data_IF_191579047167
#
_entry.id   IF_191579047167
#
_cell.length_a   1.000
_cell.length_b   1.000
_cell.length_c   1.000
_cell.angle_alpha   90.00
_cell.angle_beta   90.00
_cell.angle_gamma   90.00
#
_symmetry.space_group_name_H-M   'P 1'
#
loop_
_entity.id
_entity.type
_entity.pdbx_description
1 polymer ?
#
# COMPACT_ATOMS: atom_id res chain seq x y z
N UNK A 1 2.17 -8.67 1.10
CA UNK A 1 1.47 -7.60 1.12
C UNK A 1 1.05 -7.36 2.36
N UNK A 2 1.12 -6.27 3.07
CA UNK A 2 0.44 -5.61 4.23
C UNK A 2 -0.48 -4.14 3.99
N UNK A 3 -0.33 -3.53 4.34
CA UNK A 3 -1.46 -2.34 3.72
C UNK A 3 -0.61 -0.70 4.01
N UNK A 4 -1.30 -0.11 2.83
CA UNK A 4 -1.29 1.51 2.67
C UNK A 4 -2.76 1.67 2.77
N UNK A 5 -3.10 3.16 3.17
CA UNK A 5 -4.18 3.36 3.63
C UNK A 5 -4.02 5.05 2.67
N UNK A 6 -5.00 5.27 1.53
CA UNK A 6 -4.97 6.81 1.76
C UNK A 6 -5.78 7.83 1.38
N UNK A 7 -6.68 9.00 1.35
CA UNK A 7 -7.58 9.69 0.74
C UNK A 7 -7.34 10.50 0.20
N UNK A 8 -7.25 11.50 -1.06
CA UNK A 8 -7.81 12.27 -1.87
C UNK A 8 -8.67 13.03 -1.59
N UNK A 9 -8.78 14.38 -0.83
CA UNK A 9 -10.16 15.13 -0.82
C UNK A 9 -9.28 16.65 -1.14
N UNK A 10 -10.72 16.86 -1.29
CA UNK A 10 -10.37 18.81 -2.39
C UNK A 10 -9.45 19.40 -1.87
N UNK A 11 -9.14 19.43 -0.44
CA UNK A 11 -8.27 20.41 0.33
C UNK A 11 -6.90 20.05 0.63
N UNK A 12 -7.05 18.33 1.04
CA UNK A 12 -6.60 17.84 1.92
C UNK A 12 -6.08 16.11 1.24
N UNK A 13 -4.58 15.73 1.42
CA UNK A 13 -4.45 14.41 1.02
C UNK A 13 -3.73 13.44 2.43
N UNK A 14 -4.06 12.49 2.73
CA UNK A 14 -3.65 11.69 3.80
C UNK A 14 -3.27 10.52 3.41
N UNK A 15 -2.01 9.88 3.83
CA UNK A 15 -1.42 8.86 3.05
C UNK A 15 -0.98 7.95 3.92
N UNK A 16 -1.30 6.63 4.76
CA UNK A 16 -0.30 5.80 5.43
C UNK A 16 -0.02 4.43 4.92
N UNK A 17 0.78 4.31 5.69
CA UNK A 17 1.52 2.94 5.54
C UNK A 17 2.74 1.92 6.63
N UNK A 18 2.13 0.95 6.98
CA UNK A 18 2.99 -0.25 7.72
C UNK A 18 4.15 -0.08 7.45
N UNK A 19 4.98 -1.02 8.42
CA UNK A 19 6.91 -0.81 7.99
C UNK A 19 6.89 -2.34 7.65
N UNK A 20 6.11 -3.03 7.84
CA UNK A 20 6.02 -4.53 7.57
C UNK A 20 6.77 -5.32 5.99
N UNK A 21 7.73 -6.14 6.09
CA UNK A 21 7.99 -6.52 4.42
C UNK A 21 7.99 -7.88 4.49
N UNK A 22 7.48 -9.29 4.25
CA UNK A 22 7.15 -10.40 4.37
C UNK A 22 7.90 -10.69 2.93
N UNK A 23 9.30 -11.92 2.95
CA UNK A 23 9.33 -12.77 1.81
C UNK A 23 8.61 -13.82 2.13
N UNK A 24 8.45 -14.31 1.12
CA UNK A 24 8.16 -15.74 0.73
C UNK A 24 8.99 -16.66 0.40
N UNK A 25 9.29 -18.05 0.52
CA UNK A 25 10.11 -19.13 -0.56
C UNK A 25 10.02 -20.43 -0.30
N UNK A 26 9.93 -20.83 -1.26
CA UNK A 26 9.52 -22.16 -1.45
C UNK A 26 7.96 -22.20 -1.82
N UNK A 27 7.22 -23.55 -1.52
CA UNK A 27 5.96 -23.32 -1.60
C UNK A 27 5.08 -22.88 -0.40
N UNK A 28 4.59 -21.65 -0.42
CA UNK A 28 4.32 -20.51 0.75
C UNK A 28 2.88 -20.48 0.20
N UNK A 29 1.73 -20.47 -0.91
CA UNK A 29 0.53 -20.63 -1.20
C UNK A 29 -0.16 -20.83 -0.08
N UNK A 30 -0.10 -21.76 0.68
CA UNK A 30 -1.10 -22.17 1.67
C UNK A 30 -0.71 -21.08 3.32
N UNK A 31 0.48 -21.10 3.36
CA UNK A 31 0.55 -19.83 3.81
C UNK A 31 0.54 -18.85 3.89
N UNK A 32 0.45 -18.23 2.71
CA UNK A 32 -0.11 -16.80 2.35
C UNK A 32 -1.50 -16.51 2.31
N UNK A 33 -2.29 -18.05 1.51
CA UNK A 33 -3.61 -17.67 2.14
C UNK A 33 -4.22 -17.52 3.38
N UNK A 34 -3.53 -18.55 4.42
CA UNK A 34 -3.56 -17.85 5.72
C UNK A 34 -3.12 -16.75 6.26
N UNK A 35 -2.29 -16.31 5.85
CA UNK A 35 -2.16 -14.82 6.37
C UNK A 35 -2.93 -13.84 5.94
N UNK A 36 -3.43 -13.89 4.75
CA UNK A 36 -4.22 -13.21 3.78
C UNK A 36 -5.54 -13.53 4.12
N UNK A 37 -6.45 -14.19 4.88
CA UNK A 37 -7.46 -14.50 5.37
C UNK A 37 -7.39 -14.09 6.45
N UNK A 38 -6.22 -13.98 7.57
CA UNK A 38 -6.85 -13.05 8.55
C UNK A 38 -6.60 -14.32 9.85
N UNK A 39 -6.23 -15.62 9.27
CA UNK A 39 -6.07 -16.28 10.91
C UNK A 39 -4.74 -16.29 11.30
N UNK A 40 -3.52 -15.95 10.66
CA UNK A 40 -2.08 -15.68 11.37
C UNK A 40 -2.04 -14.33 12.03
N UNK A 41 -2.03 -14.20 13.26
CA UNK A 41 -2.43 -12.90 13.75
C UNK A 41 -0.68 -12.79 14.48
N UNK A 42 -0.11 -13.34 14.57
CA UNK A 42 1.72 -12.57 15.57
C UNK A 42 2.54 -13.68 13.84
N UNK A 43 3.99 -12.80 14.84
CA UNK A 43 5.01 -13.05 13.91
C UNK A 43 5.16 -14.57 14.49
N UNK A 44 5.36 -15.08 15.40
CA UNK A 44 5.76 -16.05 15.98
C UNK A 44 4.54 -17.18 15.54
N UNK A 45 3.19 -17.14 15.34
CA UNK A 45 2.69 -18.22 14.34
C UNK A 45 2.81 -17.94 12.82
N UNK A 46 2.97 -17.23 12.35
CA UNK A 46 3.30 -17.01 11.26
C UNK A 46 4.72 -17.85 10.75
N UNK A 47 5.63 -17.67 11.78
CA UNK A 47 6.88 -18.74 11.48
C UNK A 47 6.87 -19.91 11.67
N UNK A 48 6.03 -20.05 12.95
CA UNK A 48 5.51 -21.69 12.98
C UNK A 48 4.83 -22.72 12.03
N UNK A 49 3.68 -21.47 11.80
CA UNK A 49 2.91 -22.30 10.30
C UNK A 49 3.95 -22.69 8.96
N UNK A 50 4.90 -21.65 8.54
CA UNK A 50 5.98 -21.36 7.76
C UNK A 50 6.26 -23.16 7.99
N UNK A 51 6.87 -23.28 9.15
CA UNK A 51 7.70 -24.57 9.36
C UNK A 51 6.95 -25.70 8.94
N UNK A 52 5.35 -25.40 9.32
CA UNK A 52 4.26 -26.92 9.47
C UNK A 52 3.90 -27.00 8.13
N UNK A 53 3.95 -25.65 7.04
CA UNK A 53 3.84 -26.21 5.58
C UNK A 53 5.42 -26.15 4.82
N UNK A 54 6.42 -26.38 5.29
CA UNK A 54 7.90 -26.50 4.57
C UNK A 54 8.13 -25.35 3.86
N UNK A 55 8.01 -24.07 4.02
CA UNK A 55 8.16 -23.01 3.34
C UNK A 55 9.17 -22.43 4.41
N UNK A 56 9.97 -21.43 3.87
CA UNK A 56 10.59 -20.08 4.54
C UNK A 56 10.58 -18.74 4.39
N UNK A 57 10.38 -18.34 5.18
CA UNK A 57 9.95 -16.78 5.11
C UNK A 57 11.32 -16.10 6.09
N UNK A 58 10.90 -13.98 5.18
CA UNK A 58 11.86 -13.27 5.91
C UNK A 58 11.12 -12.50 6.22
N UNK A 59 11.04 -12.09 7.74
CA UNK A 59 10.00 -10.90 8.11
C UNK A 59 11.59 -9.83 8.51
N UNK A 60 10.84 -8.73 7.52
CA UNK A 60 11.54 -7.82 8.56
C UNK A 60 10.22 -5.72 8.28
N UNK A 61 10.86 -5.90 9.45
CA UNK A 61 9.96 -4.49 9.65
C UNK A 61 11.39 -3.22 9.63
N UNK A 62 10.68 -1.93 9.55
CA UNK A 62 11.31 -0.58 9.26
C UNK A 62 10.94 -0.16 7.70
N UNK A 63 10.70 -0.95 6.73
CA UNK A 63 10.86 -0.56 4.92
C UNK A 63 9.59 0.58 5.50
N UNK A 64 9.98 1.51 4.92
CA UNK A 64 9.29 2.94 4.48
C UNK A 64 8.21 2.42 3.04
N UNK A 65 6.85 2.52 3.19
CA UNK A 65 6.04 2.14 1.77
C UNK A 65 5.42 3.27 1.46
N UNK A 66 5.41 4.45 2.29
CA UNK A 66 4.83 5.52 1.96
C UNK A 66 6.51 6.69 2.19
N UNK A 67 6.03 8.40 1.16
CA UNK A 67 7.01 8.67 0.82
C UNK A 67 6.88 9.94 0.46
N UNK A 68 7.55 10.93 0.26
CA UNK A 68 7.41 12.12 -0.63
C UNK A 68 7.79 12.17 -1.64
N UNK A 69 7.86 12.42 -2.80
CA UNK A 69 8.10 13.01 -3.85
C UNK A 69 8.15 14.44 -4.37
N UNK A 70 9.01 15.49 -4.26
CA UNK A 70 8.32 17.09 -4.15
C UNK A 70 7.27 16.99 -3.51
N UNK A 71 6.18 17.42 -3.88
CA UNK A 71 4.50 17.52 -3.65
C UNK A 71 3.81 16.55 -3.62
N UNK A 72 4.32 15.54 -3.89
CA UNK A 72 3.44 14.37 -4.18
C UNK A 72 3.86 13.46 -3.25
N UNK A 73 2.46 12.93 -2.40
CA UNK A 73 2.80 11.55 -1.81
C UNK A 73 2.28 9.93 -2.50
N UNK A 74 3.66 9.26 -1.68
CA UNK A 74 3.67 8.09 -2.99
C UNK A 74 3.27 7.15 -1.36
N UNK A 75 2.45 6.35 -2.31
CA UNK A 75 2.51 5.13 -1.40
C UNK A 75 2.42 3.85 -2.50
N UNK A 76 3.24 2.64 -1.80
CA UNK A 76 3.49 1.01 -2.28
C UNK A 76 3.13 0.03 -1.71
N UNK A 77 2.61 -0.58 -1.78
CA UNK A 77 2.66 -2.12 -1.58
C UNK A 77 3.20 -3.31 -2.90
N UNK A 78 4.22 -4.58 -2.42
CA UNK A 78 4.94 -5.12 -3.05
C UNK A 78 3.95 -6.29 -3.26
N UNK A 79 3.72 -7.23 -4.23
CA UNK A 79 3.75 -8.79 -3.97
C UNK A 79 4.86 -9.38 -4.52
N UNK A 80 5.71 -9.91 -4.00
CA UNK A 80 6.48 -11.03 -4.22
C UNK A 80 6.34 -12.41 -4.53
N UNK A 81 6.17 -12.80 -5.50
CA UNK A 81 6.44 -14.62 -5.61
C UNK A 81 7.37 -14.92 -6.82
N UNK A 82 7.61 -16.22 -6.42
CA UNK A 82 8.96 -16.70 -7.01
C UNK A 82 9.34 -16.20 -8.73
N UNK A 83 8.08 -15.82 -9.20
CA UNK A 83 7.72 -15.85 -10.96
C UNK A 83 7.80 -14.57 -11.07
N UNK A 84 7.12 -13.43 -10.21
CA UNK A 84 6.69 -12.42 -10.39
C UNK A 84 6.55 -11.24 -9.46
N UNK A 85 6.99 -10.13 -9.34
CA UNK A 85 7.03 -8.73 -8.79
C UNK A 85 6.09 -8.14 -9.14
N UNK A 86 4.69 -8.14 -8.83
CA UNK A 86 3.94 -6.90 -8.85
C UNK A 86 3.95 -5.68 -8.06
N UNK A 87 3.94 -4.37 -8.52
CA UNK A 87 3.70 -3.60 -7.23
C UNK A 87 2.82 -2.78 -7.64
N UNK A 88 1.72 -2.40 -6.72
CA UNK A 88 0.41 -1.57 -6.86
C UNK A 88 0.85 -0.38 -6.19
N UNK A 89 1.09 0.83 -6.28
CA UNK A 89 1.85 2.20 -6.23
C UNK A 89 0.25 3.44 -6.71
N UNK A 90 0.11 4.21 -5.57
CA UNK A 90 -0.69 5.21 -5.32
C UNK A 90 0.07 6.62 -5.16
N UNK A 91 -0.29 7.73 -6.02
CA UNK A 91 0.60 9.16 -6.50
C UNK A 91 -0.65 10.00 -5.72
N UNK A 92 -0.46 10.96 -4.87
CA UNK A 92 -2.13 11.56 -4.19
C UNK A 92 -1.31 13.24 -3.65
N UNK A 93 -2.59 13.44 -4.08
CA UNK A 93 -2.17 15.33 -4.13
C UNK A 93 -3.61 15.81 -3.41
N UNK A 94 -3.72 16.49 -2.23
CA UNK A 94 -4.95 17.26 -3.10
C UNK A 94 -5.58 17.65 -4.08
N UNK A 95 -7.00 17.36 -4.20
CA UNK A 95 -7.39 17.17 -5.60
C UNK A 95 -7.20 15.73 -6.64
N UNK A 96 -6.49 15.18 -6.30
CA UNK A 96 -6.14 14.38 -7.06
C UNK A 96 -5.13 12.91 -6.45
N UNK A 97 -5.18 11.99 -7.48
CA UNK A 97 -4.37 10.61 -7.00
C UNK A 97 -4.56 9.56 -8.46
N UNK A 98 -3.65 9.01 -9.02
CA UNK A 98 -3.22 7.76 -9.22
C UNK A 98 -3.27 6.48 -8.85
N UNK A 99 -3.96 5.55 -9.30
CA UNK A 99 -3.18 4.13 -9.11
C UNK A 99 -2.43 3.63 -10.11
N UNK A 100 -1.70 2.86 -9.83
CA UNK A 100 -0.62 2.46 -11.01
C UNK A 100 -0.44 1.04 -10.57
N UNK A 101 -0.10 0.33 -11.58
CA UNK A 101 0.18 -1.00 -11.69
C UNK A 101 1.65 -1.20 -12.22
N UNK A 102 2.47 -1.54 -11.16
CA UNK A 102 3.79 -2.24 -11.84
C UNK A 102 3.94 -3.41 -12.15
N UNK A 103 4.68 -3.91 -13.27
CA UNK A 103 4.82 -5.20 -13.40
C UNK A 103 6.48 -6.04 -14.63
N UNK A 104 6.94 -6.32 -13.99
CA UNK A 104 8.64 -5.98 -14.75
C UNK A 104 8.87 -4.94 -14.94
N UNK A 105 8.84 -4.50 -16.31
CA UNK A 105 9.18 -2.81 -17.08
C UNK A 105 8.14 -1.99 -17.09
N UNK A 106 6.93 -2.71 -16.98
CA UNK A 106 5.69 -2.13 -17.55
C UNK A 106 4.96 -1.44 -16.45
N UNK A 107 4.94 0.07 -16.34
CA UNK A 107 3.70 0.87 -15.56
C UNK A 107 2.53 1.12 -16.17
N UNK A 108 1.30 0.68 -15.85
CA UNK A 108 0.07 1.49 -16.28
C UNK A 108 -0.91 2.17 -15.40
N UNK A 109 -1.14 2.78 -15.74
CA UNK A 109 -2.10 3.69 -14.87
C UNK A 109 -3.38 2.84 -14.71
N UNK A 110 -4.10 2.45 -13.81
CA UNK A 110 -5.22 1.36 -13.53
C UNK A 110 -6.13 2.25 -13.52
N UNK A 111 -6.27 3.12 -12.34
CA UNK A 111 -7.41 4.45 -12.13
C UNK A 111 -6.53 5.72 -11.82
N UNK A 112 -7.42 6.87 -11.90
CA UNK A 112 -7.33 7.87 -11.50
C UNK A 112 -8.43 8.80 -11.38
N UNK A 113 -8.29 10.14 -10.90
CA UNK A 113 -9.64 10.87 -10.19
C UNK A 113 -9.26 12.05 -8.95
N UNK A 114 -10.15 12.54 -8.70
CA UNK A 114 -9.95 13.64 -8.07
C UNK A 114 -10.24 13.41 -6.63
N UNK A 115 -11.44 12.70 -5.57
CA UNK A 115 -11.30 12.40 -4.62
C UNK A 115 -11.56 11.20 -4.40
N UNK A 116 -10.96 9.97 -3.67
CA UNK A 116 -11.35 8.73 -3.35
C UNK A 116 -10.73 8.08 -1.84
N UNK A 117 -11.70 7.28 -1.28
CA UNK A 117 -10.37 6.10 -0.08
C UNK A 117 -9.38 5.23 -0.93
N UNK A 118 -8.52 4.64 -0.66
CA UNK A 118 -7.34 4.39 -1.30
C UNK A 118 -7.42 3.21 -0.31
N UNK A 119 -7.22 2.03 -0.46
CA UNK A 119 -7.05 0.77 0.48
C UNK A 119 -6.11 -0.16 -0.94
N UNK A 120 -4.43 -0.26 0.11
CA UNK A 120 -3.73 -1.13 -1.04
C UNK A 120 -3.32 -2.62 0.15
N UNK A 121 -3.53 -3.79 -0.05
CA UNK A 121 -3.45 -4.75 1.05
C UNK A 121 -3.41 -5.90 0.37
N UNK A 122 -3.49 -7.09 1.12
CA UNK A 122 -3.95 -7.95 1.23
C UNK A 122 -5.33 -8.35 1.53
N UNK A 123 -6.14 -9.41 0.94
CA UNK A 123 -7.67 -9.68 1.46
C UNK A 123 -8.29 -8.98 2.83
N UNK A 124 -7.60 -9.42 3.97
CA UNK A 124 -8.08 -9.13 5.34
C UNK A 124 -7.78 -8.17 5.67
N UNK A 125 -7.08 -7.06 5.43
CA UNK A 125 -6.32 -5.85 5.50
C UNK A 125 -7.14 -4.95 4.68
N UNK A 126 -7.70 -5.76 3.82
CA UNK A 126 -8.61 -4.79 2.76
C UNK A 126 -9.93 -4.61 3.42
N UNK A 127 -10.22 -5.61 3.57
CA UNK A 127 -11.72 -5.67 3.90
C UNK A 127 -12.19 -4.80 5.79
N UNK A 128 -11.15 -4.71 6.65
CA UNK A 128 -10.45 -4.30 7.24
C UNK A 128 -10.84 -3.06 7.78
N UNK A 129 -9.98 -2.58 6.51
CA UNK A 129 -9.75 -1.30 6.49
C UNK A 129 -11.01 -0.36 6.25
N UNK A 130 -11.44 -1.04 4.78
CA UNK A 130 -12.98 -0.96 4.35
C UNK A 130 -14.45 -0.66 5.70
N UNK A 131 -14.42 -1.90 5.95
CA UNK A 131 -15.34 -1.47 7.36
C UNK A 131 -15.02 -0.55 8.45
N UNK A 132 -13.73 -0.25 8.51
CA UNK A 132 -13.32 0.95 9.41
C UNK A 132 -13.50 2.32 8.63
N UNK A 133 -13.41 2.40 7.44
CA UNK A 133 -13.56 3.94 6.71
C UNK A 133 -14.12 4.12 5.78
N UNK A 134 -14.71 3.18 5.34
CA UNK A 134 -16.17 3.07 4.52
C UNK A 134 -16.84 3.77 4.49
N UNK A 135 -17.28 4.02 6.00
CA UNK A 135 -18.76 5.05 6.15
C UNK A 135 -18.85 6.24 5.64
N UNK A 136 -18.30 7.07 4.57
CA UNK A 136 -18.26 7.85 3.83
C UNK A 136 -17.84 9.24 4.56
N UNK A 137 -17.47 9.02 5.52
CA UNK A 137 -16.08 10.22 6.40
C UNK A 137 -14.80 10.31 6.17
N UNK A 138 -14.75 11.10 5.01
CA UNK A 138 -12.84 11.48 5.13
C UNK A 138 -12.24 11.01 6.40
N UNK A 139 -10.90 10.09 6.48
CA UNK A 139 -10.42 9.61 7.05
C UNK A 139 -9.74 11.02 7.51
N UNK A 140 -9.23 11.25 8.75
CA UNK A 140 -7.92 12.11 9.74
C UNK A 140 -6.94 11.22 10.29
N UNK A 141 -6.13 11.66 10.57
CA UNK A 141 -4.98 11.63 11.28
C UNK A 141 -5.15 9.94 12.67
N UNK A 142 -5.82 10.60 13.26
CA UNK A 142 -6.45 9.71 14.43
C UNK A 142 -7.26 8.32 13.91
N UNK A 143 -8.19 8.45 13.17
CA UNK A 143 -8.85 7.38 12.77
C UNK A 143 -7.98 6.42 12.09
N UNK A 144 -6.46 7.12 11.30
CA UNK A 144 -5.68 6.34 10.31
C UNK A 144 -4.62 5.55 11.54
N UNK A 145 -4.66 6.63 12.82
CA UNK A 145 -4.06 5.79 13.75
C UNK A 145 -4.31 4.36 14.71
N UNK A 146 -6.04 4.65 14.70
CA UNK A 146 -6.32 3.65 15.05
C UNK A 146 -7.01 2.50 14.51
N UNK A 147 -6.60 2.76 12.91
CA UNK A 147 -6.72 1.72 12.18
C UNK A 147 -5.32 0.60 12.36
N UNK A 148 -4.48 1.13 12.19
CA UNK A 148 -3.32 0.73 12.15
C UNK A 148 -2.93 0.08 13.19
N UNK A 149 -3.40 0.80 14.40
CA UNK A 149 -2.97 0.02 15.51
C UNK A 149 -3.89 -1.39 16.18
N UNK A 150 -5.33 -0.79 15.35
CA UNK A 150 -6.02 -2.49 15.33
C UNK A 150 -5.75 -3.00 14.65
N UNK A 151 -5.51 -3.56 13.28
CA UNK A 151 -5.05 -4.21 12.34
C UNK A 151 -4.03 -4.80 12.50
N UNK A 152 -2.90 -4.00 13.21
CA UNK A 152 -1.46 -4.62 13.83
C UNK A 152 -1.45 -5.79 15.02
N UNK A 153 -2.60 -5.35 15.55
CA UNK A 153 -3.33 -6.62 16.20
C UNK A 153 -3.47 -7.77 16.15
N UNK A 154 -4.48 -7.58 14.66
CA UNK A 154 -5.61 -8.79 14.22
C UNK A 154 -4.26 -9.58 13.27
N UNK A 155 -3.76 -8.75 12.70
CA UNK A 155 -2.54 -10.24 11.16
C UNK A 155 -1.33 -9.45 11.75
N UNK A 156 -0.43 -10.78 11.48
CA UNK A 156 1.10 -10.51 11.02
C UNK A 156 0.97 -10.33 9.46
N UNK A 157 0.75 -9.75 8.68
CA UNK A 157 0.72 -9.50 7.88
C UNK A 157 1.23 -7.47 8.00
N UNK A 158 1.37 -6.76 9.19
CA UNK A 158 0.57 -5.43 9.39
C UNK A 158 1.72 -5.19 10.21
N UNK A 159 2.51 -4.13 9.81
CA UNK A 159 3.51 -3.96 11.06
C UNK A 159 3.50 -2.76 12.55
N UNK A 160 3.90 -3.21 13.94
CA UNK A 160 2.66 -2.07 14.80
C UNK A 160 3.38 -0.48 14.57
N UNK A 161 4.57 -0.46 13.65
CA UNK A 161 4.91 0.68 12.96
C UNK A 161 4.48 0.97 11.78
N UNK A 162 4.14 2.36 11.68
CA UNK A 162 3.47 3.14 10.44
C UNK A 162 4.18 4.09 10.33
N UNK A 163 4.36 4.50 9.31
CA UNK A 163 4.28 6.39 9.09
C UNK A 163 2.93 6.72 8.26
N UNK A 164 2.52 8.05 8.70
CA UNK A 164 1.29 8.79 7.72
C UNK A 164 2.15 10.23 7.54
N UNK A 165 1.37 10.42 6.73
CA UNK A 165 1.78 11.85 5.58
C UNK A 165 0.60 12.54 5.64
N UNK A 166 0.40 13.71 5.38
CA UNK A 166 -0.40 14.88 5.66
C UNK A 166 -0.09 15.83 4.29
N UNK A 167 -0.74 16.10 3.45
CA UNK A 167 -0.72 17.37 2.94
C UNK A 167 -1.93 18.27 2.71
N UNK A 168 -1.79 19.52 2.73
CA UNK A 168 -2.95 20.58 2.82
C UNK A 168 -2.15 21.63 1.54
N UNK A 169 -1.73 21.15 0.82
CA UNK A 169 -0.75 22.20 -0.26
C UNK A 169 -1.87 21.74 -1.78
N UNK A 170 -2.35 22.46 -2.24
CA UNK A 170 -3.65 22.52 -2.99
C UNK A 170 -2.27 22.72 -4.37
N UNK A 171 -2.45 22.02 -5.57
CA UNK A 171 -2.43 22.63 -6.77
C UNK A 171 -3.47 23.07 -7.58
N UNK A 172 -2.84 23.89 -8.60
CA UNK A 172 -4.32 24.63 -9.61
C UNK A 172 -4.48 23.32 -10.46
N UNK A 173 -3.40 22.15 -11.01
CA UNK A 173 -3.35 20.99 -11.62
C UNK A 173 -3.33 20.27 -10.87
N UNK A 174 -3.93 19.24 -10.42
CA UNK A 174 -3.39 18.16 -9.25
C UNK A 174 -3.07 16.87 -10.37
N UNK A 175 -3.75 16.87 -11.15
CA UNK A 175 -3.27 15.70 -12.45
C UNK A 175 -1.79 16.15 -13.16
N UNK A 176 -1.71 17.25 -13.67
CA UNK A 176 -0.65 17.24 -14.36
C UNK A 176 0.60 16.97 -13.30
N UNK A 177 1.01 17.51 -12.15
CA UNK A 177 1.53 17.45 -10.86
C UNK A 177 1.40 16.04 -10.41
N UNK A 178 0.70 15.01 -10.82
CA UNK A 178 0.56 13.48 -10.42
C UNK A 178 0.87 12.64 -11.34
N UNK A 179 1.50 13.25 -12.76
CA UNK A 179 1.26 12.50 -14.18
C UNK A 179 2.85 12.62 -14.20
N UNK A 180 3.34 14.13 -13.96
CA UNK A 180 4.91 14.50 -13.70
C UNK A 180 5.70 13.44 -12.94
N UNK A 181 4.90 13.75 -11.80
CA UNK A 181 5.74 12.68 -10.53
C UNK A 181 5.99 11.39 -10.96
N UNK A 182 5.05 10.71 -11.86
CA UNK A 182 4.75 9.26 -12.34
C UNK A 182 6.00 8.99 -13.37
N UNK A 183 5.99 10.29 -14.27
CA UNK A 183 7.15 9.74 -15.36
C UNK A 183 8.48 9.99 -14.52
N UNK A 184 8.53 11.35 -13.86
CA UNK A 184 10.11 11.28 -13.22
C UNK A 184 10.30 9.33 -12.26
N UNK A 185 9.34 8.72 -11.94
CA UNK A 185 9.76 7.38 -11.40
C UNK A 185 9.98 6.37 -12.31
N UNK A 186 8.71 6.25 -13.67
CA UNK A 186 9.04 5.52 -14.88
C UNK A 186 10.53 5.78 -15.11
N UNK A 187 11.47 7.21 -15.30
CA UNK A 187 12.51 7.03 -15.85
C UNK A 187 13.52 6.74 -14.51
N UNK A 188 13.40 6.53 -13.55
CA UNK A 188 14.62 6.51 -12.52
C UNK A 188 14.00 5.11 -12.24
N UNK A 189 13.08 4.31 -12.47
CA UNK A 189 12.66 2.83 -12.46
C UNK A 189 12.94 2.19 -13.08
N UNK A 190 13.35 2.78 -14.83
CA UNK A 190 13.38 1.95 -15.83
C UNK A 190 11.95 1.54 -16.50
N UNK A 191 10.84 2.02 -16.00
CA UNK A 191 9.37 1.59 -16.49
C UNK A 191 8.82 2.03 -17.29
N UNK A 192 8.43 1.47 -18.83
CA UNK A 192 7.81 2.26 -19.56
C UNK A 192 6.17 2.28 -19.38
N UNK A 193 5.65 3.77 -19.63
CA UNK A 193 4.44 3.93 -18.80
C UNK A 193 3.78 3.71 -20.19
N UNK A 194 2.89 2.54 -19.98
CA UNK A 194 1.58 1.46 -21.27
C UNK A 194 0.53 2.69 -20.65
N UNK A 195 -0.34 2.83 -22.09
CA UNK A 195 -1.45 3.64 -21.98
C UNK A 195 -2.02 5.14 -22.30
N UNK A 196 -2.98 5.41 -22.32
CA UNK A 196 -3.04 7.39 -22.83
C UNK A 196 -2.87 7.87 -21.59
N UNK A 197 -1.93 8.97 -21.80
CA UNK A 197 -0.81 9.81 -20.75
C UNK A 197 -2.38 10.62 -20.52
#
# INVERSE_FOLDING_TARGET
>A
MSLVVGFAGKKRAILAGDKRRIAFFGRAERLEEELYGGEIRSSEDLERRAVEFGSKIAITDGREKVWKRGGVQVGEVTELSAERQRRRRVYLVPGGYLLVEVDGQKAEISKRGASTLIILGNRFTRDFAFKRLGSGMPPDEASLRSLFEEVGRLTASVSPDYTILISDSVHPDPEAVLLRALKEDCEEGGWELSGPA
#
